data_IF_331677706258
#
_entry.id   IF_331677706258
#
_cell.length_a   1.000
_cell.length_b   1.000
_cell.length_c   1.000
_cell.angle_alpha   90.00
_cell.angle_beta   90.00
_cell.angle_gamma   90.00
#
_symmetry.space_group_name_H-M   'P 1'
#
loop_
_entity.id
_entity.type
_entity.pdbx_description
1 polymer ?
#
# COMPACT_ATOMS: atom_id res chain seq x y z
N UNK A 1 17.04 49.28 34.84
CA UNK A 1 15.98 49.27 34.37
C UNK A 1 16.25 48.78 32.80
N UNK A 2 15.56 47.81 31.86
CA UNK A 2 15.85 47.69 30.53
C UNK A 2 14.19 47.13 30.43
N UNK A 3 14.17 48.15 29.45
CA UNK A 3 12.68 48.33 28.96
C UNK A 3 12.81 46.85 27.70
N UNK A 4 11.61 46.23 27.99
CA UNK A 4 11.09 44.74 27.02
C UNK A 4 10.69 45.72 25.65
N UNK A 5 11.42 45.49 24.88
CA UNK A 5 10.49 44.92 23.61
C UNK A 5 9.33 44.56 22.94
N UNK A 6 8.34 44.62 23.08
CA UNK A 6 7.55 43.92 22.71
C UNK A 6 6.62 44.31 21.33
N UNK A 7 7.40 43.23 20.75
CA UNK A 7 7.19 43.17 19.16
C UNK A 7 5.83 43.16 18.57
N UNK A 8 4.98 43.73 18.62
CA UNK A 8 3.11 43.34 18.40
C UNK A 8 3.55 42.95 16.20
N UNK A 9 3.12 42.32 16.12
CA UNK A 9 3.09 41.83 14.86
C UNK A 9 2.13 42.61 14.39
N UNK A 10 2.51 43.04 12.53
CA UNK A 10 1.37 43.85 11.62
C UNK A 10 0.20 42.89 11.46
N UNK A 11 -0.76 43.39 11.39
CA UNK A 11 -2.49 42.73 11.26
C UNK A 11 -2.01 41.95 9.86
N UNK A 12 -1.57 42.47 8.99
CA UNK A 12 -0.77 41.13 7.22
C UNK A 12 -0.17 40.13 8.18
N UNK A 13 0.89 39.81 8.62
CA UNK A 13 1.52 38.87 9.71
C UNK A 13 0.67 38.14 9.99
N UNK A 14 0.02 38.08 10.98
CA UNK A 14 -1.48 37.91 11.93
C UNK A 14 -2.08 37.10 10.88
N UNK A 15 -2.79 37.77 9.88
CA UNK A 15 -3.55 36.90 9.26
C UNK A 15 -3.05 35.62 8.11
N UNK A 16 -1.67 36.55 7.96
CA UNK A 16 -1.03 35.32 7.41
C UNK A 16 -0.21 33.88 8.26
N UNK A 17 -0.06 34.03 9.11
CA UNK A 17 0.29 32.88 10.42
C UNK A 17 -1.03 31.93 10.51
N UNK A 18 -2.12 32.83 10.67
CA UNK A 18 -3.67 32.42 10.63
C UNK A 18 -3.73 31.24 9.23
N UNK A 19 -3.74 31.94 8.50
CA UNK A 19 -3.86 31.39 7.15
C UNK A 19 -3.22 30.29 7.39
N UNK A 20 -2.04 29.82 7.71
CA UNK A 20 -1.03 28.87 7.80
C UNK A 20 -1.25 28.05 8.43
N UNK A 21 -1.72 28.30 9.49
CA UNK A 21 -2.24 27.46 10.52
C UNK A 21 -3.62 26.60 10.30
N UNK A 22 -4.27 27.06 9.57
CA UNK A 22 -5.40 26.68 8.97
C UNK A 22 -5.41 25.93 7.85
N UNK A 23 -4.16 26.07 6.82
CA UNK A 23 -3.97 25.13 5.80
C UNK A 23 -3.19 23.98 6.49
N UNK A 24 -2.31 24.36 7.73
CA UNK A 24 -1.26 22.79 8.17
C UNK A 24 -2.30 22.10 9.03
N UNK A 25 -3.60 22.28 9.74
CA UNK A 25 -4.58 21.95 10.52
C UNK A 25 -5.10 21.06 9.47
N UNK A 26 -5.65 21.45 8.03
CA UNK A 26 -6.44 20.95 6.59
C UNK A 26 -5.29 19.86 6.41
N UNK A 27 -4.22 19.31 6.40
CA UNK A 27 -3.41 18.82 5.87
C UNK A 27 -3.14 17.44 7.33
N UNK A 28 -3.63 17.80 8.49
CA UNK A 28 -3.48 16.52 9.70
C UNK A 28 -5.05 16.32 9.56
N UNK A 29 -6.30 16.92 9.63
CA UNK A 29 -7.46 16.28 9.16
C UNK A 29 -7.98 15.73 8.07
N UNK A 30 -7.25 14.32 7.88
CA UNK A 30 -7.19 13.33 7.07
C UNK A 30 -9.10 13.35 6.41
N UNK A 31 -9.33 12.96 4.85
CA UNK A 31 -10.42 12.87 4.48
C UNK A 31 -10.48 11.40 4.88
N UNK A 32 -11.81 10.83 5.03
CA UNK A 32 -12.40 9.46 5.76
C UNK A 32 -11.71 8.66 4.53
N UNK A 33 -11.34 7.26 4.10
CA UNK A 33 -11.27 6.14 3.52
C UNK A 33 -12.35 6.04 2.79
N UNK A 34 -12.12 5.79 1.58
CA UNK A 34 -13.34 5.50 0.71
C UNK A 34 -12.84 3.84 -0.02
N UNK A 35 -14.13 3.28 -0.54
CA UNK A 35 -13.71 2.19 -1.23
C UNK A 35 -13.81 2.01 -2.69
N UNK A 36 -12.47 1.96 -3.55
CA UNK A 36 -12.33 2.75 -4.66
C UNK A 36 -12.36 1.50 -5.90
N UNK A 37 -13.19 2.22 -7.13
CA UNK A 37 -13.38 1.00 -8.30
C UNK A 37 -11.93 0.60 -8.31
N UNK A 38 -11.83 -0.17 -9.06
CA UNK A 38 -10.86 -0.62 -10.15
C UNK A 38 -10.45 0.05 -11.41
N UNK A 39 -9.40 0.51 -11.55
CA UNK A 39 -9.06 1.55 -12.97
C UNK A 39 -9.33 0.48 -14.13
N UNK A 40 -9.83 -0.73 -14.05
CA UNK A 40 -9.92 -1.59 -15.40
C UNK A 40 -11.06 -2.18 -15.33
N UNK A 41 -11.18 -3.07 -15.84
CA UNK A 41 -12.71 -3.71 -16.00
C UNK A 41 -12.01 -5.15 -15.63
N UNK A 42 -12.92 -6.02 -15.05
CA UNK A 42 -11.96 -7.36 -14.26
C UNK A 42 -11.73 -8.22 -15.58
N UNK A 43 -11.88 -8.29 -16.52
CA UNK A 43 -11.29 -9.06 -17.35
C UNK A 43 -10.07 -8.40 -18.30
N UNK A 44 -9.89 -7.20 -17.60
CA UNK A 44 -8.56 -6.33 -18.25
C UNK A 44 -6.98 -7.26 -17.62
N UNK A 45 -6.88 -8.08 -17.21
CA UNK A 45 -5.78 -8.86 -17.01
C UNK A 45 -5.57 -10.35 -17.38
N UNK A 46 -6.43 -10.63 -18.39
CA UNK A 46 -6.36 -12.11 -18.90
C UNK A 46 -5.27 -12.12 -19.51
N UNK A 47 -4.50 -12.43 -20.55
CA UNK A 47 -4.84 -14.43 -19.61
C UNK A 47 -4.06 -14.76 -18.42
N UNK A 48 -3.03 -13.49 -17.53
CA UNK A 48 -2.69 -13.79 -16.36
C UNK A 48 -3.56 -13.84 -15.16
N UNK A 49 -4.27 -12.79 -14.87
CA UNK A 49 -5.77 -13.18 -13.75
C UNK A 49 -6.67 -13.03 -14.59
N UNK A 50 -7.74 -14.33 -14.43
CA UNK A 50 -9.10 -14.11 -14.68
C UNK A 50 -10.02 -13.73 -14.13
N UNK A 51 -10.63 -12.90 -15.15
CA UNK A 51 -12.05 -11.97 -14.36
C UNK A 51 -12.73 -12.69 -13.40
N UNK A 52 -12.67 -13.93 -12.57
CA UNK A 52 -13.68 -14.29 -11.93
C UNK A 52 -12.95 -13.84 -10.46
N UNK A 53 -11.25 -14.20 -10.76
CA UNK A 53 -10.31 -14.15 -9.42
C UNK A 53 -10.95 -12.54 -8.97
N UNK A 54 -10.63 -11.51 -10.14
CA UNK A 54 -10.52 -10.31 -9.70
C UNK A 54 -11.72 -9.52 -9.60
N UNK A 55 -12.91 -10.10 -10.00
CA UNK A 55 -14.58 -9.60 -9.88
C UNK A 55 -14.24 -9.92 -7.89
N UNK A 56 -14.17 -11.29 -7.67
CA UNK A 56 -14.32 -12.03 -6.47
C UNK A 56 -13.41 -11.66 -5.46
N UNK A 57 -12.01 -11.37 -5.91
CA UNK A 57 -10.76 -10.67 -4.68
C UNK A 57 -11.33 -8.80 -4.54
N UNK A 58 -11.62 -8.17 -5.72
CA UNK A 58 -12.07 -6.88 -5.25
C UNK A 58 -13.01 -6.91 -4.53
N UNK A 59 -14.52 -7.17 -5.33
CA UNK A 59 -15.65 -6.67 -4.37
C UNK A 59 -16.62 -7.48 -3.11
N UNK A 60 -15.23 -8.99 -3.00
CA UNK A 60 -15.59 -9.59 -1.95
C UNK A 60 -13.89 -9.40 -0.81
N UNK A 61 -13.41 -10.09 -1.23
CA UNK A 61 -12.26 -9.70 -0.32
C UNK A 61 -11.47 -8.23 0.23
N UNK A 62 -11.33 -7.47 -0.80
CA UNK A 62 -10.88 -6.00 -0.63
C UNK A 62 -12.65 -5.70 0.36
N UNK A 63 -13.41 -5.94 -0.55
CA UNK A 63 -14.28 -5.01 -0.05
C UNK A 63 -14.92 -5.39 1.71
N UNK A 64 -14.52 -6.53 2.38
CA UNK A 64 -14.48 -6.82 3.67
C UNK A 64 -13.50 -6.53 4.41
N UNK A 65 -12.20 -6.14 4.09
CA UNK A 65 -11.03 -5.61 4.67
C UNK A 65 -11.18 -4.15 5.12
N UNK A 66 -11.78 -3.24 4.04
CA UNK A 66 -12.42 -2.17 4.06
C UNK A 66 -13.66 -1.77 4.89
N UNK A 67 -14.53 -2.92 4.81
CA UNK A 67 -16.19 -2.64 5.79
C UNK A 67 -15.18 -2.86 7.64
N UNK A 68 -14.57 -3.80 7.28
CA UNK A 68 -13.62 -4.34 8.62
C UNK A 68 -13.24 -3.40 9.37
N UNK A 69 -12.28 -2.66 8.45
CA UNK A 69 -11.63 -1.48 8.66
C UNK A 69 -12.71 -0.06 9.25
N UNK A 70 -13.67 0.14 8.77
CA UNK A 70 -14.72 0.87 9.44
C UNK A 70 -15.43 0.70 10.54
N UNK A 71 -15.75 -0.78 10.89
CA UNK A 71 -16.26 -1.07 12.05
C UNK A 71 -15.31 -1.15 12.98
N UNK A 72 -14.03 -1.53 13.00
CA UNK A 72 -12.85 -1.66 14.19
C UNK A 72 -12.78 0.16 14.47
N UNK A 73 -12.77 0.61 13.83
CA UNK A 73 -12.69 2.17 14.03
C UNK A 73 -13.55 2.76 15.26
N UNK A 74 -14.74 2.62 14.51
CA UNK A 74 -15.85 2.64 15.52
C UNK A 74 -16.51 2.19 16.72
N UNK A 75 -15.67 0.83 16.98
CA UNK A 75 -15.64 0.49 18.36
C UNK A 75 -14.14 0.84 18.87
N UNK A 76 -13.00 1.06 18.33
CA UNK A 76 -12.30 2.14 18.78
C UNK A 76 -12.86 3.63 19.67
N UNK A 77 -13.41 3.97 19.01
CA UNK A 77 -14.00 5.21 18.68
C UNK A 77 -14.93 5.07 19.83
N UNK A 78 -16.35 4.15 20.11
CA UNK A 78 -16.40 3.70 21.14
C UNK A 78 -16.15 3.74 23.16
N UNK A 79 -14.78 2.78 22.36
CA UNK A 79 -13.91 2.52 23.73
C UNK A 79 -13.84 3.91 24.24
N UNK A 80 -13.43 4.89 23.28
CA UNK A 80 -13.04 6.51 23.93
C UNK A 80 -14.30 7.28 24.25
N UNK A 81 -15.17 7.03 23.99
CA UNK A 81 -16.02 7.92 24.50
C UNK A 81 -17.14 7.33 25.73
N UNK A 82 -16.64 6.10 25.89
CA UNK A 82 -17.10 5.22 26.84
C UNK A 82 -16.47 5.06 28.05
N UNK A 83 -15.09 4.89 28.05
CA UNK A 83 -14.10 4.86 28.99
C UNK A 83 -13.63 3.34 29.02
N UNK A 84 -14.75 2.47 28.56
CA UNK A 84 -14.53 0.75 28.42
C UNK A 84 -13.30 0.57 27.87
N UNK A 85 -12.24 0.26 27.65
CA UNK A 85 -11.02 -0.51 27.19
C UNK A 85 -11.12 -1.91 27.23
N UNK A 86 -11.41 -2.30 27.77
CA UNK A 86 -12.00 -4.10 27.88
C UNK A 86 -11.70 -4.48 26.43
N UNK A 87 -12.07 -4.53 25.83
CA UNK A 87 -11.62 -4.78 24.53
C UNK A 87 -10.94 -3.98 23.70
N UNK A 88 -9.90 -3.41 24.11
CA UNK A 88 -8.91 -2.15 23.54
C UNK A 88 -7.98 -3.48 22.01
N UNK A 89 -7.70 -4.37 23.07
CA UNK A 89 -6.85 -5.59 22.16
C UNK A 89 -7.31 -6.07 20.60
N UNK A 90 -8.47 -6.42 20.85
CA UNK A 90 -8.71 -7.24 20.00
C UNK A 90 -9.35 -6.01 18.67
N UNK A 91 -10.04 -4.96 19.06
CA UNK A 91 -10.31 -4.22 17.77
C UNK A 91 -8.75 -3.25 17.52
N UNK A 92 -7.64 -3.24 18.55
CA UNK A 92 -6.45 -2.80 18.09
C UNK A 92 -5.76 -3.92 16.94
N UNK A 93 -6.14 -4.81 17.31
CA UNK A 93 -5.42 -6.19 15.82
C UNK A 93 -6.51 -5.95 14.90
N UNK A 94 -7.61 -5.96 15.07
CA UNK A 94 -8.61 -5.81 14.02
C UNK A 94 -8.40 -4.71 13.12
N UNK A 95 -7.97 -3.54 13.73
CA UNK A 95 -7.90 -1.93 13.28
C UNK A 95 -6.57 -2.53 11.89
N UNK A 96 -5.29 -2.43 12.36
CA UNK A 96 -4.09 -3.18 12.43
C UNK A 96 -4.33 -4.10 10.74
N UNK A 97 -5.21 -5.37 11.20
CA UNK A 97 -5.35 -6.66 9.98
C UNK A 97 -6.48 -6.00 8.83
N UNK A 98 -7.24 -5.19 9.60
CA UNK A 98 -8.17 -4.79 7.80
C UNK A 98 -7.46 -3.77 7.42
N UNK A 99 -7.17 -2.42 8.06
CA UNK A 99 -6.10 -1.56 7.57
C UNK A 99 -4.86 -1.59 6.83
N UNK A 100 -4.47 -3.04 7.13
CA UNK A 100 -3.00 -3.46 6.45
C UNK A 100 -3.63 -4.29 4.72
N UNK A 101 -5.02 -4.80 5.20
CA UNK A 101 -5.76 -5.43 3.69
C UNK A 101 -6.16 -4.56 3.08
N UNK A 102 -7.07 -3.63 3.40
CA UNK A 102 -7.27 -2.64 2.83
C UNK A 102 -6.37 -1.56 1.77
N UNK A 103 -5.37 -1.33 2.54
CA UNK A 103 -3.73 -0.62 1.55
C UNK A 103 -3.46 -1.42 1.01
N UNK A 104 -3.12 -2.57 1.39
CA UNK A 104 -2.74 -3.01 0.15
C UNK A 104 -2.87 -3.59 -1.03
N UNK A 105 -4.46 -4.07 -0.84
CA UNK A 105 -5.24 -4.08 -2.21
C UNK A 105 -5.61 -2.87 -2.93
N UNK A 106 -5.53 -1.80 -2.05
CA UNK A 106 -5.51 -0.23 -2.58
C UNK A 106 -4.57 -0.07 -3.80
N UNK A 107 -3.63 -0.63 -2.55
CA UNK A 107 -2.14 0.02 -4.13
C UNK A 107 -1.84 -1.39 -5.26
N UNK A 108 -2.92 -2.44 -4.47
CA UNK A 108 -2.39 -3.89 -5.91
C UNK A 108 -2.75 -3.85 -6.99
N UNK A 109 -4.31 -3.11 -6.90
CA UNK A 109 -5.05 -2.41 -8.09
C UNK A 109 -4.20 -1.44 -8.87
N UNK A 110 -3.67 -0.76 -8.26
CA UNK A 110 -3.13 0.60 -8.94
C UNK A 110 -1.60 0.16 -9.79
N UNK A 111 -0.91 -1.11 -8.99
CA UNK A 111 0.41 -1.52 -9.46
C UNK A 111 0.31 -2.71 -10.56
N UNK A 112 -1.28 -2.47 -11.32
CA UNK A 112 -1.25 -3.86 -12.40
C UNK A 112 -1.93 -2.55 -13.36
N UNK A 113 -1.86 -3.16 -14.74
CA UNK A 113 -2.41 -2.59 -15.70
C UNK A 113 -2.50 -4.04 -16.86
N UNK A 114 -3.47 -3.76 -17.42
CA UNK A 114 -3.45 -4.89 -18.58
C UNK A 114 -2.43 -4.84 -20.01
N UNK A 115 -1.99 -5.94 -19.78
CA UNK A 115 -0.64 -6.25 -20.71
C UNK A 115 -0.70 -5.13 -22.13
N UNK A 116 0.59 -4.84 -22.12
CA UNK A 116 0.62 -3.96 -23.68
C UNK A 116 0.08 -2.41 -23.59
N UNK A 117 -1.07 -2.38 -22.18
CA UNK A 117 -1.10 -1.15 -22.36
C UNK A 117 -0.33 -0.43 -20.70
N UNK A 118 0.34 -0.05 -20.61
CA UNK A 118 1.03 -0.12 -19.45
C UNK A 118 1.45 -1.02 -18.47
N UNK A 119 0.63 -2.64 -18.59
CA UNK A 119 1.55 -3.60 -17.75
C UNK A 119 2.39 -4.66 -18.52
N UNK A 120 3.39 -5.03 -17.50
CA UNK A 120 4.75 -5.95 -18.09
C UNK A 120 6.11 -5.02 -18.32
N UNK A 121 6.62 -5.67 -19.32
CA UNK A 121 7.99 -5.35 -19.71
C UNK A 121 8.66 -4.91 -18.19
N UNK A 122 9.66 -4.00 -18.47
CA UNK A 122 10.59 -3.07 -17.57
C UNK A 122 10.69 -1.75 -17.02
N UNK A 123 10.73 -1.83 -15.96
CA UNK A 123 10.95 -0.25 -15.33
C UNK A 123 12.28 0.37 -15.96
N UNK A 124 12.05 2.07 -16.44
CA UNK A 124 13.05 2.52 -16.34
C UNK A 124 13.23 3.69 -15.79
N UNK A 125 13.55 4.81 -16.20
CA UNK A 125 14.08 6.22 -15.54
C UNK A 125 14.52 5.94 -14.41
N UNK A 126 13.81 6.69 -13.58
CA UNK A 126 14.41 6.59 -11.69
C UNK A 126 13.93 5.42 -11.01
N UNK A 127 13.23 4.39 -11.24
CA UNK A 127 12.76 3.45 -10.90
C UNK A 127 13.81 2.49 -11.42
N UNK A 128 14.08 2.15 -12.71
CA UNK A 128 14.73 1.45 -13.24
C UNK A 128 16.41 1.70 -12.53
N UNK A 129 16.88 2.80 -12.18
CA UNK A 129 18.22 3.15 -11.70
C UNK A 129 18.46 2.00 -10.25
N UNK A 130 17.11 3.36 -9.60
CA UNK A 130 17.14 2.51 -8.09
C UNK A 130 17.16 1.03 -7.97
N UNK A 131 16.52 0.30 -8.84
CA UNK A 131 16.58 -0.94 -9.10
C UNK A 131 17.77 -2.05 -9.26
N UNK A 132 18.22 -1.07 -10.21
CA UNK A 132 19.84 -1.70 -10.36
C UNK A 132 21.03 -1.02 -9.38
N UNK A 133 20.77 -0.12 -8.86
CA UNK A 133 21.33 -0.18 -7.51
C UNK A 133 21.67 -0.30 -6.45
N UNK A 134 20.25 -0.75 -5.96
CA UNK A 134 20.01 -1.94 -4.89
C UNK A 134 19.99 -3.43 -4.99
N UNK A 135 20.12 -3.84 -6.68
CA UNK A 135 19.70 -5.05 -6.49
C UNK A 135 20.45 -5.77 -7.61
N UNK A 136 21.09 -4.78 -7.94
CA UNK A 136 22.51 -5.01 -9.24
C UNK A 136 21.74 -5.20 -10.52
N UNK A 137 20.87 -5.92 -10.58
CA UNK A 137 19.83 -5.58 -11.94
C UNK A 137 18.63 -5.91 -12.11
N UNK A 138 17.89 -5.55 -12.94
CA UNK A 138 16.51 -5.73 -13.02
C UNK A 138 16.14 -7.24 -13.21
N UNK A 139 16.92 -8.03 -13.44
CA UNK A 139 16.93 -9.43 -13.38
C UNK A 139 17.35 -10.45 -12.35
N UNK A 140 18.26 -9.93 -11.47
CA UNK A 140 18.50 -10.32 -9.97
C UNK A 140 17.11 -9.48 -8.94
N UNK A 141 16.50 -8.58 -9.48
CA UNK A 141 15.47 -7.98 -8.55
C UNK A 141 14.30 -9.00 -9.00
N UNK A 142 14.20 -9.09 -9.71
CA UNK A 142 13.02 -9.62 -10.31
C UNK A 142 12.98 -11.54 -9.77
N UNK A 143 14.16 -11.93 -9.62
CA UNK A 143 14.51 -13.12 -9.26
C UNK A 143 14.26 -13.34 -7.68
N UNK A 144 14.85 -12.19 -7.18
CA UNK A 144 14.80 -12.15 -5.53
C UNK A 144 13.33 -12.09 -5.10
N UNK A 145 12.53 -11.14 -5.72
CA UNK A 145 11.21 -10.63 -5.66
C UNK A 145 10.51 -11.85 -5.69
N UNK A 146 10.88 -13.01 -6.56
CA UNK A 146 9.84 -14.13 -7.14
C UNK A 146 10.27 -14.97 -6.15
N UNK A 147 11.26 -14.96 -5.88
CA UNK A 147 11.72 -16.22 -4.63
C UNK A 147 10.83 -15.77 -3.30
N UNK A 148 11.11 -14.31 -3.27
CA UNK A 148 10.08 -13.98 -2.16
C UNK A 148 8.56 -14.35 -1.78
N UNK A 149 7.74 -13.96 -3.22
CA UNK A 149 6.51 -14.21 -3.30
C UNK A 149 6.00 -15.93 -3.06
N UNK A 150 7.35 -16.65 -3.69
CA UNK A 150 6.86 -18.14 -3.55
C UNK A 150 6.74 -18.97 -2.54
N UNK A 151 8.12 -18.18 -1.94
CA UNK A 151 8.28 -18.80 -0.24
C UNK A 151 7.59 -18.03 0.88
N UNK A 152 6.28 -17.32 0.77
CA UNK A 152 5.55 -16.72 1.99
C UNK A 152 5.26 -17.97 2.29
N UNK A 153 5.36 -18.24 3.45
CA UNK A 153 4.41 -19.31 4.18
C UNK A 153 3.02 -18.87 4.47
N UNK A 154 1.87 -19.97 4.40
CA UNK A 154 0.76 -19.54 4.36
C UNK A 154 0.25 -18.59 3.42
N UNK A 155 -0.61 -17.53 3.88
CA UNK A 155 -0.87 -16.28 3.49
C UNK A 155 -0.40 -15.52 3.77
N UNK A 156 -0.07 -14.52 2.63
CA UNK A 156 0.47 -13.10 2.76
C UNK A 156 0.82 -12.34 1.47
N UNK A 157 2.02 -11.54 1.42
CA UNK A 157 2.09 -10.77 0.59
C UNK A 157 3.81 -10.84 -0.16
N UNK A 158 4.26 -10.66 -0.75
CA UNK A 158 5.47 -10.49 -1.17
C UNK A 158 5.34 -8.51 -2.04
N UNK A 159 6.40 -7.55 -0.73
CA UNK A 159 6.21 -6.40 -0.97
C UNK A 159 7.87 -5.44 -1.52
N UNK A 160 8.13 -4.72 -2.55
CA UNK A 160 9.00 -3.73 -2.67
C UNK A 160 8.73 -2.75 -2.02
N UNK A 161 9.45 -2.41 -0.69
CA UNK A 161 9.96 -1.62 0.31
C UNK A 161 10.56 -0.25 -0.34
N UNK A 162 9.95 1.48 0.35
CA UNK A 162 11.19 1.97 0.34
C UNK A 162 11.43 2.32 1.94
N UNK A 163 12.70 2.26 1.96
CA UNK A 163 13.18 2.30 3.63
C UNK A 163 13.68 4.14 3.93
N UNK A 164 13.03 5.11 4.49
CA UNK A 164 13.16 6.06 4.36
C UNK A 164 14.30 6.67 4.81
N UNK A 165 14.83 6.16 5.75
CA UNK A 165 16.04 6.35 6.38
C UNK A 165 17.63 6.43 5.78
N UNK A 166 17.68 5.33 4.57
CA UNK A 166 18.72 6.11 3.75
C UNK A 166 18.41 5.34 2.62
N UNK A 167 17.21 5.71 2.03
CA UNK A 167 16.62 5.61 0.37
C UNK A 167 16.73 3.91 -0.33
N UNK A 168 16.50 2.99 0.39
CA UNK A 168 17.24 2.04 -0.01
C UNK A 168 15.95 0.84 -0.63
N UNK A 169 15.52 0.51 -1.64
CA UNK A 169 14.65 -0.26 -2.18
C UNK A 169 15.32 -1.63 -1.40
N UNK A 170 14.15 -2.45 -0.72
CA UNK A 170 14.30 -3.53 -0.45
C UNK A 170 13.05 -4.63 -0.13
N UNK A 171 12.98 -6.05 -0.34
CA UNK A 171 12.24 -6.47 -0.65
C UNK A 171 11.62 -7.43 0.40
N UNK A 172 10.41 -7.01 0.82
CA UNK A 172 10.09 -7.67 2.13
C UNK A 172 8.89 -8.87 2.13
N UNK A 173 8.41 -10.00 2.81
CA UNK A 173 7.18 -10.42 3.33
C UNK A 173 6.13 -9.59 4.41
N UNK A 174 5.29 -9.70 4.04
CA UNK A 174 3.94 -9.78 5.01
C UNK A 174 3.12 -11.02 5.22
N UNK A 175 3.42 -11.46 6.83
CA UNK A 175 2.21 -12.83 6.96
C UNK A 175 1.14 -11.74 7.22
N UNK A 176 0.02 -12.89 6.35
CA UNK A 176 -1.19 -12.05 6.22
C UNK A 176 -1.66 -10.72 5.37
N UNK A 177 -1.30 -9.64 5.89
CA UNK A 177 -1.01 -7.87 5.57
C UNK A 177 -0.54 -7.12 6.23
N UNK A 178 -0.36 -7.81 7.67
CA UNK A 178 0.20 -6.49 8.64
C UNK A 178 1.61 -6.83 9.25
N UNK A 179 1.89 -8.05 9.25
CA UNK A 179 2.84 -8.90 10.03
C UNK A 179 4.10 -9.22 9.50
N UNK A 180 5.55 -9.16 9.79
CA UNK A 180 7.05 -9.11 9.50
C UNK A 180 7.33 -8.37 8.88
N UNK A 181 6.51 -7.11 8.93
CA UNK A 181 7.13 -5.63 7.84
C UNK A 181 7.97 -5.20 9.13
N UNK A 182 9.05 -4.43 8.16
CA UNK A 182 9.82 -3.11 8.40
C UNK A 182 9.37 -1.96 8.51
N UNK A 183 9.61 -1.61 10.49
CA UNK A 183 9.23 -0.43 10.40
C UNK A 183 9.82 0.63 9.79
N UNK A 184 9.57 2.35 9.00
CA UNK A 184 10.22 3.34 8.63
C UNK A 184 10.64 2.94 7.09
N UNK A 185 9.95 1.96 6.58
CA UNK A 185 9.70 2.02 5.12
C UNK A 185 7.94 1.39 4.35
N UNK A 186 8.05 2.43 3.35
CA UNK A 186 7.05 2.63 2.66
C UNK A 186 6.59 1.52 1.35
N UNK A 187 5.54 0.50 1.31
CA UNK A 187 5.39 -0.28 -0.16
C UNK A 187 5.05 0.29 -0.71
N UNK A 188 5.62 -0.15 -1.96
CA UNK A 188 5.66 1.18 -3.15
C UNK A 188 5.17 -0.09 -4.48
N UNK A 189 5.24 -1.49 -4.57
CA UNK A 189 4.46 -2.56 -5.37
C UNK A 189 4.76 -3.60 -4.24
N UNK A 190 3.40 -4.55 -4.71
CA UNK A 190 3.34 -5.98 -3.61
C UNK A 190 2.72 -6.45 -4.56
N UNK A 191 2.60 -8.00 -4.07
CA UNK A 191 1.76 -9.21 -4.99
C UNK A 191 1.24 -9.72 -3.75
N UNK A 192 -0.56 -10.26 -4.01
CA UNK A 192 -1.05 -10.68 -2.74
C UNK A 192 -0.60 -12.42 -3.11
N UNK A 193 -0.36 -13.12 -2.17
CA UNK A 193 0.05 -14.42 -2.31
C UNK A 193 -1.42 -15.29 -1.67
N UNK A 194 -2.05 -14.77 -1.31
CA UNK A 194 -2.64 -15.81 -0.77
C UNK A 194 -3.55 -16.46 -1.41
N UNK A 195 -4.58 -17.61 -1.53
CA UNK A 195 -4.58 -17.88 -2.03
C UNK A 195 -6.09 -18.04 -2.81
N UNK A 196 -7.01 -16.90 -2.10
CA UNK A 196 -7.71 -16.38 -3.03
C UNK A 196 -7.69 -15.46 -4.94
N UNK A 197 -6.08 -14.99 -4.17
CA UNK A 197 -5.79 -13.84 -5.51
C UNK A 197 -5.21 -14.96 -6.55
N UNK A 198 -5.29 -16.57 -6.44
CA UNK A 198 -5.04 -17.10 -7.90
C UNK A 198 -5.39 -18.31 -7.95
N UNK A 199 -5.82 -19.02 -6.57
CA UNK A 199 -6.57 -20.66 -6.78
C UNK A 199 -7.45 -20.78 -7.72
N UNK A 200 -8.64 -20.07 -8.16
CA UNK A 200 -9.12 -20.55 -9.17
C UNK A 200 -8.74 -20.36 -10.56
N UNK A 201 -7.53 -19.98 -11.22
CA UNK A 201 -6.57 -20.47 -12.55
C UNK A 201 -5.75 -21.02 -12.14
N UNK A 202 -4.86 -21.27 -11.06
CA UNK A 202 -3.63 -21.49 -10.73
C UNK A 202 -3.67 -23.16 -9.94
N UNK A 203 -4.49 -22.50 -9.17
CA UNK A 203 -5.03 -23.84 -7.93
C UNK A 203 -3.44 -23.81 -7.36
N UNK A 204 -2.85 -24.90 -6.81
CA UNK A 204 -2.03 -24.81 -5.93
C UNK A 204 -0.59 -24.42 -6.52
N UNK A 205 -0.57 -24.10 -8.08
CA UNK A 205 0.86 -24.07 -8.63
C UNK A 205 0.86 -22.19 -8.22
N UNK A 206 1.29 -21.58 -7.23
CA UNK A 206 1.43 -20.09 -6.90
C UNK A 206 2.28 -19.82 -8.04
N UNK A 207 4.01 -20.45 -8.05
CA UNK A 207 5.17 -20.18 -8.92
C UNK A 207 4.41 -19.30 -10.36
N UNK A 208 3.56 -20.16 -10.42
CA UNK A 208 2.94 -20.18 -12.08
C UNK A 208 2.16 -18.92 -12.29
N UNK A 209 1.53 -18.18 -11.04
CA UNK A 209 0.85 -17.15 -11.21
C UNK A 209 1.87 -15.82 -10.34
N UNK A 210 2.72 -15.85 -9.71
CA UNK A 210 3.69 -14.63 -9.59
C UNK A 210 4.45 -15.12 -10.89
N UNK A 211 4.97 -16.18 -11.71
CA UNK A 211 5.50 -15.49 -13.08
C UNK A 211 4.76 -15.29 -13.94
N UNK A 212 3.37 -15.25 -14.08
CA UNK A 212 2.67 -14.54 -15.10
C UNK A 212 2.20 -13.00 -14.52
N UNK A 213 2.00 -12.94 -13.25
CA UNK A 213 1.70 -11.33 -12.74
C UNK A 213 2.98 -10.21 -13.18
N UNK A 214 4.37 -10.84 -13.94
CA UNK A 214 4.80 -10.07 -13.73
C UNK A 214 4.59 -9.60 -15.47
N UNK A 215 3.63 -9.96 -16.17
CA UNK A 215 2.81 -9.34 -17.09
C UNK A 215 2.29 -8.20 -17.11
N UNK A 216 1.71 -7.92 -15.79
CA UNK A 216 0.87 -6.65 -15.51
C UNK A 216 0.98 -5.66 -14.65
N UNK A 217 2.36 -5.97 -14.19
CA UNK A 217 3.03 -4.94 -13.52
C UNK A 217 2.93 -3.39 -14.01
N UNK A 218 2.72 -2.51 -13.64
CA UNK A 218 2.37 -1.46 -14.03
C UNK A 218 3.64 -0.24 -13.72
N UNK A 219 4.58 -0.44 -14.60
CA UNK A 219 5.64 0.36 -13.48
C UNK A 219 6.11 1.68 -13.53
N UNK A 220 4.88 2.65 -14.30
CA UNK A 220 4.76 3.81 -13.84
C UNK A 220 3.72 4.25 -12.84
N UNK A 221 2.98 3.41 -12.25
CA UNK A 221 2.50 3.28 -10.78
C UNK A 221 3.60 2.84 -9.67
N UNK A 222 4.40 2.31 -9.91
CA UNK A 222 5.24 2.17 -8.84
C UNK A 222 6.20 3.10 -8.72
N UNK A 223 6.77 3.27 -10.18
CA UNK A 223 7.30 5.16 -10.24
C UNK A 223 6.73 5.82 -8.91
N UNK A 224 5.74 6.23 -9.30
CA UNK A 224 4.90 7.37 -8.93
C UNK A 224 5.02 6.89 -7.43
N UNK A 225 4.44 5.92 -6.82
CA UNK A 225 4.71 5.37 -5.33
C UNK A 225 5.83 5.48 -4.83
N UNK A 226 6.70 5.12 -5.75
CA UNK A 226 8.24 5.91 -5.15
C UNK A 226 8.63 7.24 -4.85
N UNK A 227 8.05 8.20 -5.83
CA UNK A 227 7.97 9.45 -5.38
C UNK A 227 7.21 9.88 -4.38
N UNK A 228 6.17 9.03 -4.56
CA UNK A 228 5.39 9.88 -2.91
C UNK A 228 6.06 9.33 -1.51
N UNK A 229 6.82 8.29 -1.86
CA UNK A 229 7.13 7.78 -0.38
C UNK A 229 8.56 8.32 -0.09
N UNK A 230 9.46 9.22 -0.82
CA UNK A 230 10.32 9.66 -1.20
C UNK A 230 10.19 11.44 -0.42
N UNK A 231 9.21 12.04 -0.52
CA UNK A 231 8.90 13.15 0.06
C UNK A 231 8.78 12.96 1.92
#
# INVERSE_FOLDING_TARGET
>A
MSAGVVTTMSPMAAVAARAEKVERAERIVGTPLSFENLPYPYDALEPYIDAKTMELHHSKHHRAYFDGLQKAEAELKKCRESGDFSMIEYWSKKAAFHAGGHYLHSMFWKVMAPAGQGGGGTPDGILGAAIAENFGSFDAFKKQFTAAAVAVEGSGWALLHFRTADKQLVILQAENQHKLTQWGTVPIMGIDVWEHAYYLKYQNRRADYVNAWWNVVNWKQVEQNLFAASR
#
